data_IF_899495387576
#
_entry.id   IF_899495387576
#
_cell.length_a   1.000
_cell.length_b   1.000
_cell.length_c   1.000
_cell.angle_alpha   90.00
_cell.angle_beta   90.00
_cell.angle_gamma   90.00
#
_symmetry.space_group_name_H-M   'P 1'
#
loop_
_entity.id
_entity.type
_entity.pdbx_description
1 polymer ?
#
# COMPACT_ATOMS: atom_id res chain seq x y z
N UNK A 1 -4.79 -4.23 19.20
CA UNK A 1 -4.99 -5.54 17.67
C UNK A 1 -3.91 -5.53 16.64
N UNK A 2 -3.96 -6.22 16.07
CA UNK A 2 -3.04 -6.30 15.22
C UNK A 2 -3.53 -6.44 14.14
N UNK A 3 -3.05 -5.58 12.59
CA UNK A 3 -3.30 -5.41 11.72
C UNK A 3 -4.06 -6.38 10.99
N UNK A 4 -3.11 -7.70 10.73
CA UNK A 4 -3.66 -8.99 10.34
C UNK A 4 -4.93 -10.11 10.89
N UNK A 5 -4.91 -9.43 12.52
CA UNK A 5 -6.20 -9.72 13.17
C UNK A 5 -7.49 -8.75 12.48
N UNK A 6 -7.06 -7.49 12.30
CA UNK A 6 -8.39 -6.64 11.68
C UNK A 6 -8.40 -7.56 10.34
N UNK A 7 -7.45 -7.52 9.51
CA UNK A 7 -7.88 -7.90 8.28
C UNK A 7 -8.61 -9.50 8.14
N UNK A 8 -8.01 -9.88 9.30
CA UNK A 8 -9.00 -11.44 9.19
C UNK A 8 -10.53 -11.17 9.18
N UNK A 9 -10.86 -10.16 10.02
CA UNK A 9 -11.81 -9.74 10.01
C UNK A 9 -12.72 -9.08 9.21
N UNK A 10 -12.00 -8.80 7.73
CA UNK A 10 -12.78 -8.01 6.47
C UNK A 10 -12.78 -9.58 5.67
N UNK A 11 -13.68 -8.95 4.53
CA UNK A 11 -13.86 -9.41 3.16
C UNK A 11 -12.24 -9.39 2.69
N UNK A 12 -12.02 -10.45 1.70
CA UNK A 12 -11.21 -10.41 1.15
C UNK A 12 -10.68 -9.12 -0.21
N UNK A 13 -11.54 -8.92 -0.82
CA UNK A 13 -11.74 -7.76 -1.32
C UNK A 13 -11.60 -6.31 -0.33
N UNK A 14 -11.58 -6.02 0.39
CA UNK A 14 -11.67 -4.95 1.84
C UNK A 14 -10.17 -4.82 1.69
N UNK A 15 -9.40 -6.00 1.98
CA UNK A 15 -7.84 -5.85 2.14
C UNK A 15 -7.43 -5.46 1.49
N UNK A 16 -7.55 -5.72 -0.14
CA UNK A 16 -7.41 -5.60 -1.50
C UNK A 16 -7.27 -4.21 -1.60
N UNK A 17 -8.28 -3.79 -1.53
CA UNK A 17 -9.11 -2.26 -1.67
C UNK A 17 -8.34 -1.57 -0.82
N UNK A 18 -8.20 -1.52 0.09
CA UNK A 18 -7.29 -0.81 1.31
C UNK A 18 -6.07 -0.80 1.05
N UNK A 19 -5.09 -1.67 0.83
CA UNK A 19 -3.90 -1.98 -0.04
C UNK A 19 -3.77 -1.02 -1.26
N UNK A 20 -4.80 -0.72 -2.14
CA UNK A 20 -4.87 -0.04 -3.30
C UNK A 20 -4.40 1.12 -3.01
N UNK A 21 -5.71 1.85 -2.48
CA UNK A 21 -5.66 3.07 -1.91
C UNK A 21 -4.12 3.76 -1.11
N UNK A 22 -3.92 2.81 -0.13
CA UNK A 22 -2.80 3.42 0.38
C UNK A 22 -1.31 3.05 -0.91
N UNK A 23 -1.46 2.45 -1.78
CA UNK A 23 -0.11 2.47 -2.98
C UNK A 23 -0.47 3.42 -3.85
N UNK A 24 -2.06 3.65 -3.97
CA UNK A 24 -2.28 4.93 -4.72
C UNK A 24 -2.42 6.53 -4.61
N UNK A 25 -1.68 6.27 -2.61
CA UNK A 25 -1.58 7.78 -2.53
C UNK A 25 -3.28 8.38 -1.83
N UNK A 26 -3.88 7.76 -2.31
CA UNK A 26 -5.44 8.10 -1.84
C UNK A 26 -5.94 7.90 -0.58
N UNK A 27 -6.13 9.33 0.29
CA UNK A 27 -6.46 9.50 1.70
C UNK A 27 -7.12 8.79 2.02
N UNK A 28 -7.04 7.91 3.23
CA UNK A 28 -7.42 6.88 4.41
C UNK A 28 -8.02 7.69 5.39
N UNK A 29 -9.73 8.13 5.95
CA UNK A 29 -9.99 8.34 6.95
C UNK A 29 -10.67 6.98 7.97
N UNK A 30 -10.30 7.34 9.17
CA UNK A 30 -10.45 6.04 10.21
C UNK A 30 -11.20 6.49 11.19
N UNK A 31 -12.91 6.49 10.68
CA UNK A 31 -13.32 6.33 12.23
C UNK A 31 -14.22 5.51 13.25
N UNK A 32 -14.08 6.13 14.02
CA UNK A 32 -14.31 4.96 15.37
C UNK A 32 -14.32 5.80 16.89
N UNK A 33 -15.10 4.99 17.87
CA UNK A 33 -15.64 5.54 19.21
C UNK A 33 -14.20 5.82 19.87
N UNK A 34 -13.08 5.21 19.81
CA UNK A 34 -12.19 5.13 20.69
C UNK A 34 -10.99 6.12 19.90
N UNK A 35 -10.23 6.66 20.37
CA UNK A 35 -9.03 7.43 19.87
C UNK A 35 -8.13 6.84 20.07
N UNK A 36 -7.77 6.06 20.85
CA UNK A 36 -6.48 5.05 21.28
C UNK A 36 -6.40 4.04 20.39
N UNK A 37 -7.59 2.90 19.90
CA UNK A 37 -8.04 2.29 18.54
C UNK A 37 -7.50 2.60 17.17
N UNK A 38 -8.26 3.85 17.37
CA UNK A 38 -7.38 4.82 15.85
C UNK A 38 -6.41 5.16 15.75
N UNK A 39 -5.81 5.79 16.77
CA UNK A 39 -4.30 6.13 16.24
C UNK A 39 -3.33 5.04 16.55
N UNK A 40 -3.62 4.12 16.98
CA UNK A 40 -3.04 2.99 16.87
C UNK A 40 -2.63 2.15 15.18
N UNK A 41 -4.33 1.52 15.05
CA UNK A 41 -4.57 1.28 13.57
C UNK A 41 -4.04 2.33 12.72
N UNK A 42 -4.19 3.63 12.68
CA UNK A 42 -3.70 4.27 11.48
C UNK A 42 -1.83 4.14 11.82
N UNK A 43 -1.12 4.08 12.94
CA UNK A 43 0.11 3.30 12.72
C UNK A 43 0.36 2.28 12.22
N UNK A 44 -0.38 0.78 12.06
CA UNK A 44 -0.70 -0.40 11.44
C UNK A 44 -0.74 0.07 10.22
N UNK A 45 -1.30 0.80 9.73
CA UNK A 45 -1.64 1.38 8.51
C UNK A 45 -0.44 1.82 7.64
N UNK A 46 0.13 2.83 8.10
CA UNK A 46 1.22 3.66 7.85
C UNK A 46 2.85 2.36 7.55
N UNK A 47 2.80 1.37 8.63
CA UNK A 47 3.72 0.57 8.46
C UNK A 47 3.44 -0.64 6.97
N UNK A 48 2.60 -0.51 6.37
CA UNK A 48 2.11 -1.09 5.37
C UNK A 48 2.75 -0.53 3.62
N UNK A 49 3.13 0.68 4.06
CA UNK A 49 3.47 1.10 2.88
C UNK A 49 5.00 1.86 3.56
N UNK A 50 5.78 1.13 4.27
CA UNK A 50 7.49 1.55 4.50
C UNK A 50 8.30 1.58 3.59
N UNK A 51 8.03 1.42 2.52
CA UNK A 51 9.09 2.56 1.72
C UNK A 51 8.50 3.89 1.46
N UNK A 52 7.76 4.20 1.76
CA UNK A 52 7.72 5.44 2.31
C UNK A 52 7.87 6.41 3.96
N UNK A 53 8.08 7.36 3.74
CA UNK A 53 8.62 8.12 5.00
C UNK A 53 7.22 8.77 6.03
N UNK A 54 7.04 8.38 6.68
CA UNK A 54 5.91 8.50 7.68
C UNK A 54 6.39 10.02 8.43
N UNK A 55 5.37 10.70 8.14
CA UNK A 55 5.32 12.41 8.71
C UNK A 55 4.03 12.12 9.89
N UNK A 56 4.23 12.41 10.92
CA UNK A 56 2.81 12.65 12.08
C UNK A 56 2.60 14.34 11.92
N UNK A 57 1.37 14.85 12.09
CA UNK A 57 0.95 15.95 12.02
C UNK A 57 1.20 16.49 13.47
N UNK A 58 1.37 17.50 13.46
CA UNK A 58 2.19 17.86 14.87
C UNK A 58 2.83 17.34 15.89
N UNK A 59 3.67 16.84 15.20
CA UNK A 59 4.83 16.09 16.22
C UNK A 59 5.85 16.62 14.86
N UNK A 60 5.90 15.87 13.65
CA UNK A 60 6.83 16.62 12.89
C UNK A 60 6.48 17.83 12.21
N UNK A 61 5.21 18.43 12.09
CA UNK A 61 5.36 19.30 11.17
C UNK A 61 3.85 19.77 12.06
N UNK A 62 3.90 21.65 12.08
CA UNK A 62 2.72 21.87 12.13
C UNK A 62 2.12 23.15 11.06
N UNK A 63 2.65 23.40 10.80
CA UNK A 63 2.63 24.86 9.69
C UNK A 63 2.04 23.98 7.94
N UNK A 64 1.25 24.75 7.29
CA UNK A 64 1.68 24.56 5.81
C UNK A 64 2.55 24.45 5.37
N UNK A 65 3.34 25.92 5.72
CA UNK A 65 4.48 26.15 4.95
C UNK A 65 5.42 24.68 4.85
N UNK A 66 5.20 24.24 6.16
CA UNK A 66 6.44 22.91 6.23
C UNK A 66 5.64 21.89 5.61
N UNK A 67 4.40 21.47 5.63
CA UNK A 67 3.87 20.23 4.68
C UNK A 67 4.17 20.33 3.15
N UNK A 68 4.40 22.03 2.73
CA UNK A 68 4.31 22.59 1.54
C UNK A 68 5.83 21.81 0.77
N UNK A 69 6.50 22.43 2.06
CA UNK A 69 8.47 21.85 1.44
C UNK A 69 8.43 20.59 1.38
N UNK A 70 7.76 19.75 2.01
CA UNK A 70 8.18 18.22 2.47
C UNK A 70 7.13 17.82 1.02
N UNK A 71 6.65 18.48 1.04
CA UNK A 71 5.71 17.96 -0.63
C UNK A 71 7.06 18.17 -2.15
N UNK A 72 7.23 19.86 -1.50
CA UNK A 72 7.76 20.69 -2.46
C UNK A 72 9.26 19.91 -3.08
N UNK A 73 10.00 18.90 -1.95
CA UNK A 73 11.13 18.31 -2.10
C UNK A 73 11.13 16.73 -2.86
N UNK A 74 9.98 16.35 -3.09
CA UNK A 74 9.12 14.78 -3.64
C UNK A 74 9.30 15.14 -4.99
N UNK A 75 8.98 16.22 -5.77
CA UNK A 75 9.14 16.81 -6.99
C UNK A 75 10.33 17.27 -7.59
N UNK A 76 11.31 17.95 -6.71
CA UNK A 76 12.97 17.86 -7.14
C UNK A 76 13.47 17.00 -7.11
N UNK A 77 13.76 15.83 -6.81
CA UNK A 77 13.96 14.72 -6.30
C UNK A 77 13.10 13.51 -6.36
N UNK A 78 13.68 12.68 -7.56
CA UNK A 78 12.57 11.63 -7.69
C UNK A 78 13.25 10.58 -6.45
N UNK A 79 14.50 10.72 -6.26
CA UNK A 79 14.87 9.83 -5.07
C UNK A 79 14.62 9.99 -3.84
N UNK A 80 14.13 11.45 -3.18
CA UNK A 80 13.87 11.05 -2.16
C UNK A 80 12.55 10.21 -1.91
N UNK A 81 12.49 9.47 -0.87
CA UNK A 81 11.54 8.76 0.03
C UNK A 81 10.03 9.90 -0.05
N UNK A 82 8.89 9.32 -0.58
CA UNK A 82 7.76 9.89 -0.44
C UNK A 82 7.23 10.17 0.76
N UNK A 83 6.32 10.95 0.91
CA UNK A 83 5.81 11.32 2.69
C UNK A 83 4.49 11.08 2.45
N UNK A 84 3.96 10.07 3.60
CA UNK A 84 3.18 9.71 4.44
C UNK A 84 2.59 10.28 5.43
N UNK A 85 1.78 10.85 5.41
CA UNK A 85 0.80 11.63 6.54
C UNK A 85 -0.04 11.03 7.18
N UNK A 86 0.43 11.05 8.36
CA UNK A 86 -0.58 10.75 9.50
C UNK A 86 -0.93 11.35 10.65
N UNK A 87 -2.22 11.80 10.06
CA UNK A 87 -3.13 12.51 11.39
C UNK A 87 -3.83 11.91 12.61
N UNK A 88 -3.33 12.33 13.49
CA UNK A 88 -3.83 11.66 14.72
C UNK A 88 -5.69 12.20 15.28
N UNK A 89 -6.25 11.77 15.55
CA UNK A 89 -7.62 12.18 16.37
C UNK A 89 -7.62 13.37 16.65
N UNK A 90 -6.95 13.90 17.70
CA UNK A 90 -6.99 14.58 18.81
C UNK A 90 -6.64 15.81 17.84
N UNK A 91 -6.01 15.80 16.63
CA UNK A 91 -5.66 17.03 15.70
C UNK A 91 -6.65 17.36 14.66
N UNK A 92 -7.18 15.91 13.98
CA UNK A 92 -7.52 15.94 12.85
C UNK A 92 -8.27 17.35 12.30
N UNK A 93 -9.25 17.31 13.34
CA UNK A 93 -10.40 18.93 12.22
C UNK A 93 -9.39 20.16 12.06
N UNK A 94 -8.47 20.13 12.90
CA UNK A 94 -7.65 21.47 13.18
C UNK A 94 -6.80 21.30 11.20
N UNK A 95 -6.08 19.99 10.67
CA UNK A 95 -5.80 19.44 9.77
C UNK A 95 -6.31 19.83 8.83
N UNK A 96 -7.91 19.35 9.05
CA UNK A 96 -9.04 19.41 7.77
C UNK A 96 -9.55 20.92 7.62
N UNK A 97 -9.43 21.81 8.46
CA UNK A 97 -9.10 23.36 8.53
C UNK A 97 -8.51 23.63 8.29
N UNK A 98 -6.77 23.59 7.93
CA UNK A 98 -5.77 24.61 7.79
C UNK A 98 -4.85 23.44 6.15
N UNK A 99 -5.34 22.45 5.85
CA UNK A 99 -4.43 21.94 4.47
C UNK A 99 -5.89 21.66 3.26
N UNK A 100 -5.70 21.57 1.98
CA UNK A 100 -6.40 21.71 1.24
C UNK A 100 -6.13 20.57 0.71
N UNK A 101 -4.71 20.45 0.43
CA UNK A 101 -4.72 18.47 -0.70
C UNK A 101 -4.47 17.73 0.75
N UNK A 102 -5.38 16.90 0.39
CA UNK A 102 -5.40 15.60 1.58
C UNK A 102 -4.51 14.47 0.95
N UNK A 103 -3.72 14.08 -0.34
CA UNK A 103 -3.35 12.84 -0.83
C UNK A 103 -2.13 12.69 -0.08
N UNK A 104 -2.19 10.92 0.29
CA UNK A 104 -1.50 10.40 0.71
C UNK A 104 -1.64 10.60 2.65
N UNK A 105 -2.42 11.25 3.19
CA UNK A 105 -3.06 11.50 4.52
C UNK A 105 -3.77 9.95 5.04
N UNK A 106 -3.55 9.48 5.84
CA UNK A 106 -4.40 8.93 7.07
C UNK A 106 -4.78 9.19 7.99
N UNK A 107 -5.77 9.95 8.09
CA UNK A 107 -6.97 10.70 9.19
C UNK A 107 -7.74 10.00 9.91
N UNK A 108 -7.02 10.10 11.35
CA UNK A 108 -8.21 9.13 12.66
C UNK A 108 -8.86 9.98 12.87
N UNK A 109 -10.44 10.01 13.27
CA UNK A 109 -10.89 10.85 13.58
C UNK A 109 -12.66 10.37 14.57
N UNK A 110 -12.68 10.42 15.87
CA UNK A 110 -13.71 9.77 16.57
C UNK A 110 -14.91 10.41 15.88
N UNK A 111 -15.76 9.20 16.07
CA UNK A 111 -17.36 9.55 15.76
C UNK A 111 -18.12 11.04 16.76
N UNK A 112 -18.79 11.97 15.98
CA UNK A 112 -19.39 12.96 17.11
C UNK A 112 -20.83 12.01 17.59
N UNK A 113 -21.13 13.04 18.53
CA UNK A 113 -22.21 12.26 19.13
C UNK A 113 -23.72 12.74 18.33
N UNK A 114 -23.70 13.19 17.13
CA UNK A 114 -24.62 14.20 16.61
C UNK A 114 -24.29 14.17 14.85
N UNK A 115 -25.37 13.03 14.38
CA UNK A 115 -24.81 12.85 12.94
C UNK A 115 -24.79 13.75 12.30
N UNK A 116 -25.20 14.58 12.27
CA UNK A 116 -25.15 16.10 11.61
C UNK A 116 -23.39 16.78 11.62
N UNK A 117 -23.20 16.23 12.61
CA UNK A 117 -21.55 16.83 12.82
C UNK A 117 -20.55 16.30 11.77
N UNK A 118 -21.00 14.75 12.35
CA UNK A 118 -20.41 13.45 11.10
C UNK A 118 -20.44 14.15 9.68
N UNK A 119 -21.72 14.29 9.13
CA UNK A 119 -21.99 14.71 7.96
C UNK A 119 -21.04 15.81 7.63
N UNK A 120 -21.37 16.92 8.18
CA UNK A 120 -20.50 17.80 8.01
C UNK A 120 -19.17 17.91 7.54
N UNK A 121 -18.34 17.05 8.95
CA UNK A 121 -16.85 16.50 8.46
C UNK A 121 -16.25 16.09 7.19
N UNK A 122 -17.55 14.90 6.88
CA UNK A 122 -17.44 14.28 5.59
C UNK A 122 -17.50 15.08 4.60
N UNK A 123 -18.49 16.03 4.23
CA UNK A 123 -18.45 16.97 3.21
C UNK A 123 -17.56 17.89 3.20
N UNK A 124 -17.36 18.69 4.48
CA UNK A 124 -15.46 19.02 3.97
C UNK A 124 -14.24 18.27 3.22
N UNK A 125 -13.88 17.10 3.60
CA UNK A 125 -13.29 16.34 3.60
C UNK A 125 -13.38 15.75 2.06
N UNK A 126 -15.13 15.96 1.07
CA UNK A 126 -15.47 15.85 -0.30
C UNK A 126 -14.81 16.68 -1.04
N UNK A 127 -14.98 17.65 -0.31
CA UNK A 127 -14.79 19.31 -1.06
C UNK A 127 -13.09 19.62 -1.58
N UNK A 128 -12.18 18.74 -0.46
CA UNK A 128 -10.98 19.11 -0.58
C UNK A 128 -10.28 17.46 -1.44
N UNK A 129 -10.84 16.43 -1.87
CA UNK A 129 -10.00 15.35 -2.05
C UNK A 129 -11.81 14.79 -3.12
N UNK A 130 -10.97 14.11 -4.34
CA UNK A 130 -11.53 13.47 -4.93
C UNK A 130 -11.96 11.90 -5.17
N UNK A 131 -10.89 11.58 -4.95
CA UNK A 131 -11.12 9.67 -4.01
C UNK A 131 -10.25 9.74 -2.87
N UNK A 132 -11.28 8.75 -2.01
CA UNK A 132 -11.36 8.57 -0.55
C UNK A 132 -11.94 7.35 -0.09
N UNK A 133 -11.23 6.66 0.94
CA UNK A 133 -11.72 5.74 1.46
C UNK A 133 -12.17 5.83 3.21
N UNK A 134 -13.30 5.57 3.22
CA UNK A 134 -13.52 6.10 5.20
C UNK A 134 -13.41 4.21 5.70
N UNK A 135 -12.81 4.25 6.90
CA UNK A 135 -13.09 2.95 7.61
C UNK A 135 -14.00 3.38 9.06
N UNK A 136 -14.37 2.66 8.83
CA UNK A 136 -15.59 2.91 10.14
C UNK A 136 -15.44 1.76 11.03
N UNK A 137 -14.45 1.57 12.02
CA UNK A 137 -14.16 0.69 13.05
C UNK A 137 -15.47 1.10 14.85
N UNK A 138 -16.30 0.08 14.41
CA UNK A 138 -17.05 -0.29 15.71
C UNK A 138 -17.35 -0.94 16.24
N UNK A 139 -17.83 -1.10 17.55
CA UNK A 139 -17.35 -2.40 18.51
C UNK A 139 -17.34 -3.53 18.09
N UNK A 140 -18.64 -4.01 16.91
CA UNK A 140 -18.82 -5.02 16.82
C UNK A 140 -18.78 -5.64 15.01
N UNK A 141 -18.36 -4.23 14.16
CA UNK A 141 -18.66 -4.29 12.74
C UNK A 141 -17.55 -3.06 11.99
N UNK A 142 -16.70 -3.63 10.57
CA UNK A 142 -16.18 -3.02 10.38
C UNK A 142 -17.09 -2.53 8.75
N UNK A 143 -16.79 -0.88 8.92
CA UNK A 143 -17.10 -0.74 7.33
C UNK A 143 -16.79 -0.09 6.79
N UNK A 144 -16.40 -0.12 5.23
CA UNK A 144 -15.69 0.31 4.26
C UNK A 144 -16.71 0.91 3.03
N UNK A 145 -16.69 2.29 2.42
CA UNK A 145 -17.07 3.59 2.38
C UNK A 145 -16.01 3.86 1.52
N UNK A 146 -16.59 3.96 -0.26
CA UNK A 146 -15.49 4.00 -1.36
C UNK A 146 -16.01 5.58 -2.00
N UNK A 147 -15.29 6.46 -2.01
CA UNK A 147 -15.95 8.04 -2.95
C UNK A 147 -15.03 7.85 -3.85
N UNK A 148 -15.35 8.18 -4.94
CA UNK A 148 -14.50 8.79 -6.17
C UNK A 148 -14.63 7.78 -6.99
N UNK A 149 -14.09 6.58 -5.98
CA UNK A 149 -13.06 5.13 -6.84
C UNK A 149 -14.69 4.89 -7.88
N UNK A 150 -14.38 4.18 -8.86
CA UNK A 150 -15.11 3.54 -9.73
C UNK A 150 -14.55 2.09 -9.62
N UNK A 151 -15.21 0.79 -8.75
CA UNK A 151 -14.30 -0.32 -8.13
C UNK A 151 -14.86 -1.10 -9.42
N UNK A 152 -15.39 -0.74 -10.33
CA UNK A 152 -15.36 -1.72 -11.51
C UNK A 152 -14.20 -1.65 -12.61
N UNK A 153 -13.66 -0.05 -12.39
CA UNK A 153 -12.36 0.41 -13.25
C UNK A 153 -11.08 -0.46 -13.08
N UNK A 154 -11.20 -0.62 -11.42
CA UNK A 154 -9.51 -0.83 -10.62
C UNK A 154 -9.27 -2.45 -10.62
N UNK A 155 -8.48 -2.61 -11.47
CA UNK A 155 -7.65 -4.18 -10.60
C UNK A 155 -6.94 -4.23 -9.32
N UNK A 156 -7.59 -5.14 -8.97
CA UNK A 156 -6.93 -4.87 -7.65
C UNK A 156 -6.10 -6.76 -7.73
N UNK A 157 -5.92 -7.28 -8.84
CA UNK A 157 -4.83 -8.58 -9.03
C UNK A 157 -3.92 -9.04 -7.88
N UNK A 158 -3.06 -7.52 -8.05
CA UNK A 158 -1.81 -6.99 -7.29
C UNK A 158 -2.07 -7.40 -5.47
N UNK A 159 -3.05 -6.89 -4.96
CA UNK A 159 -3.23 -6.42 -4.00
C UNK A 159 -3.85 -7.72 -3.46
N UNK A 160 -4.58 -8.50 -4.33
CA UNK A 160 -5.39 -10.14 -4.02
C UNK A 160 -3.92 -11.15 -3.81
N UNK A 161 -3.15 -11.09 -4.55
CA UNK A 161 -2.15 -11.74 -4.89
C UNK A 161 -1.01 -11.48 -3.91
N UNK A 162 -0.98 -10.74 -2.90
CA UNK A 162 -0.17 -10.08 -2.08
C UNK A 162 -0.62 -10.65 -1.00
N UNK A 163 -2.06 -10.32 -0.67
CA UNK A 163 -2.76 -11.44 0.31
C UNK A 163 -2.48 -12.81 0.94
N UNK A 164 -3.00 -13.30 -0.53
CA UNK A 164 -3.23 -14.82 -1.26
C UNK A 164 -1.70 -15.51 -0.80
N UNK A 165 -0.26 -14.79 -1.51
CA UNK A 165 0.74 -15.20 -0.91
C UNK A 165 1.20 -15.62 0.25
N UNK A 166 1.34 -13.71 1.17
CA UNK A 166 1.18 -13.83 2.29
C UNK A 166 0.50 -15.21 3.53
N UNK A 167 -0.63 -15.33 3.08
CA UNK A 167 -1.22 -16.56 3.95
C UNK A 167 -0.78 -17.95 3.52
N UNK A 168 -0.37 -18.21 2.20
CA UNK A 168 -0.16 -19.83 1.59
C UNK A 168 1.46 -19.57 2.33
N UNK A 169 2.12 -18.75 2.20
CA UNK A 169 3.77 -18.90 2.32
C UNK A 169 3.75 -18.84 4.37
N UNK A 170 3.21 -18.12 4.94
CA UNK A 170 3.23 -18.24 6.13
C UNK A 170 2.45 -19.27 6.70
N UNK A 171 1.44 -20.09 6.07
CA UNK A 171 0.63 -21.63 6.59
C UNK A 171 1.79 -22.67 5.98
N UNK A 172 2.31 -23.07 4.99
CA UNK A 172 3.71 -23.38 4.29
C UNK A 172 4.92 -23.62 5.37
N UNK A 173 4.82 -22.57 6.03
CA UNK A 173 6.11 -22.17 7.05
C UNK A 173 5.94 -22.71 8.35
N UNK A 174 4.77 -22.53 8.87
CA UNK A 174 4.37 -22.59 10.57
C UNK A 174 4.16 -24.61 10.03
N UNK A 175 3.93 -25.10 8.93
CA UNK A 175 3.21 -26.35 8.94
C UNK A 175 4.70 -27.18 8.73
N UNK A 176 5.61 -26.23 8.13
CA UNK A 176 7.07 -26.74 8.42
C UNK A 176 7.58 -26.90 9.50
N UNK A 177 7.52 -25.72 10.50
CA UNK A 177 7.91 -25.59 11.66
C UNK A 177 7.33 -26.31 12.83
N UNK A 178 6.17 -26.54 12.97
CA UNK A 178 5.39 -28.00 13.39
C UNK A 178 6.27 -29.06 13.28
N UNK A 179 6.49 -29.47 11.80
CA UNK A 179 6.17 -30.45 11.66
C UNK A 179 8.07 -31.50 12.33
N UNK A 180 8.78 -30.16 11.81
CA UNK A 180 10.35 -30.53 12.09
C UNK A 180 10.29 -30.42 14.10
N UNK A 181 9.47 -29.77 14.71
CA UNK A 181 9.16 -30.00 16.17
C UNK A 181 8.64 -31.26 16.13
N UNK A 182 7.54 -31.94 15.85
CA UNK A 182 6.89 -32.89 15.80
C UNK A 182 7.54 -34.28 15.59
N UNK A 183 8.44 -34.19 14.62
CA UNK A 183 9.09 -35.43 14.51
C UNK A 183 10.72 -35.37 15.27
N UNK A 184 10.63 -34.37 15.88
CA UNK A 184 11.56 -34.55 17.47
C UNK A 184 11.46 -34.90 18.80
N UNK A 185 10.18 -34.62 18.66
CA UNK A 185 9.35 -34.82 19.76
C UNK A 185 9.12 -36.05 19.77
N UNK A 186 9.95 -37.49 20.21
CA UNK A 186 9.73 -38.62 20.31
C UNK A 186 8.58 -38.99 21.24
N UNK A 187 8.19 -40.00 21.18
CA UNK A 187 6.66 -40.12 21.46
C UNK A 187 6.09 -40.88 23.33
N UNK A 188 7.48 -40.25 23.69
CA UNK A 188 7.16 -40.45 25.35
C UNK A 188 7.61 -39.49 26.17
N UNK A 189 6.31 -38.97 27.19
CA UNK A 189 6.25 -38.62 28.03
C UNK A 189 6.60 -37.28 28.27
N UNK A 190 5.45 -36.22 27.28
CA UNK A 190 5.26 -35.14 27.29
C UNK A 190 3.94 -34.88 27.49
N UNK A 191 3.13 -33.97 28.49
CA UNK A 191 2.13 -33.76 28.80
C UNK A 191 1.77 -33.08 27.57
N UNK A 192 -0.21 -33.35 27.90
CA UNK A 192 -0.32 -32.53 26.37
C UNK A 192 -0.58 -31.33 26.51
N UNK A 193 -0.26 -30.24 27.64
CA UNK A 193 -0.22 -28.61 27.49
C UNK A 193 0.92 -28.75 27.40
N UNK A 194 2.20 -29.01 28.10
CA UNK A 194 3.32 -29.28 27.21
C UNK A 194 3.66 -29.03 25.67
N UNK A 195 2.88 -30.17 25.35
CA UNK A 195 3.32 -30.31 23.55
C UNK A 195 2.54 -29.37 22.88
N UNK A 196 1.28 -28.93 23.47
CA UNK A 196 0.51 -27.55 23.17
C UNK A 196 1.02 -26.57 22.93
N UNK A 197 2.00 -26.26 24.14
CA UNK A 197 2.36 -25.15 24.04
C UNK A 197 4.20 -24.75 23.43
N UNK A 198 4.53 -26.41 22.86
CA UNK A 198 5.43 -26.08 22.10
C UNK A 198 5.20 -26.15 20.85
N UNK A 199 3.89 -26.49 20.32
CA UNK A 199 3.89 -26.20 18.91
C UNK A 199 2.41 -24.63 18.34
N UNK A 200 3.05 -24.10 19.59
CA UNK A 200 1.79 -23.09 19.44
C UNK A 200 3.11 -21.83 18.85
N UNK A 201 2.18 -21.34 17.34
CA UNK A 201 3.45 -20.58 16.95
C UNK A 201 3.02 -19.44 16.47
N UNK A 202 1.62 -18.95 17.13
CA UNK A 202 0.51 -18.00 16.78
C UNK A 202 1.86 -16.67 16.57
N UNK A 203 2.01 -16.30 17.76
CA UNK A 203 3.39 -15.19 17.69
C UNK A 203 4.57 -15.12 16.53
N UNK A 204 4.64 -16.32 15.90
CA UNK A 204 6.22 -16.55 14.84
C UNK A 204 5.31 -16.03 13.53
N UNK A 205 3.90 -17.07 13.26
CA UNK A 205 3.05 -16.54 12.22
C UNK A 205 2.89 -15.20 12.36
N UNK A 206 1.98 -14.20 13.44
CA UNK A 206 2.37 -12.93 12.68
C UNK A 206 3.80 -12.34 12.57
N UNK A 207 4.82 -12.60 13.58
CA UNK A 207 6.28 -12.15 12.29
C UNK A 207 5.90 -12.67 11.12
N UNK A 208 5.97 -13.49 10.61
CA UNK A 208 5.74 -14.15 9.14
C UNK A 208 5.24 -13.76 8.52
N UNK A 209 3.99 -13.24 8.82
CA UNK A 209 2.65 -12.93 7.84
C UNK A 209 3.21 -10.99 7.81
N UNK A 210 4.04 -10.51 8.99
CA UNK A 210 4.80 -8.97 8.72
C UNK A 210 5.79 -9.02 7.75
N UNK A 211 6.62 -10.08 7.95
CA UNK A 211 7.74 -9.97 7.01
C UNK A 211 7.59 -10.39 5.43
N UNK A 212 6.53 -10.96 5.34
CA UNK A 212 6.54 -11.91 3.67
C UNK A 212 5.81 -10.33 3.38
N UNK A 213 4.35 -9.87 3.77
CA UNK A 213 3.74 -8.68 3.49
C UNK A 213 5.59 -7.07 3.11
N UNK A 214 5.82 -7.02 3.54
CA UNK A 214 6.64 -6.23 3.66
C UNK A 214 7.87 -6.73 2.39
N UNK A 215 7.91 -7.68 2.28
CA UNK A 215 8.79 -7.88 1.13
C UNK A 215 8.80 -7.95 -0.09
N UNK A 216 6.88 -8.23 0.16
CA UNK A 216 6.24 -8.59 -1.07
C UNK A 216 5.82 -6.78 -1.81
N UNK A 217 5.38 -6.01 -0.76
CA UNK A 217 5.56 -4.47 -1.00
C UNK A 217 6.74 -4.25 -1.51
N UNK A 218 7.87 -4.34 -0.95
CA UNK A 218 9.18 -3.74 -1.41
C UNK A 218 9.90 -4.33 -2.48
N UNK A 219 9.16 -5.47 -3.12
CA UNK A 219 9.25 -5.73 -4.48
C UNK A 219 8.56 -5.34 -5.27
N UNK A 220 7.41 -4.90 -5.18
CA UNK A 220 6.98 -4.21 -6.07
C UNK A 220 7.36 -2.42 -6.20
N UNK A 221 7.01 -2.27 -4.87
CA UNK A 221 7.66 -0.90 -5.30
C UNK A 221 9.31 -0.68 -5.72
N UNK A 222 10.14 -1.33 -5.38
CA UNK A 222 11.60 -1.74 -6.61
C UNK A 222 11.38 -1.83 -7.35
N UNK A 223 10.51 -2.54 -8.10
CA UNK A 223 10.23 -3.05 -9.29
C UNK A 223 9.43 -1.87 -9.91
N UNK A 224 8.73 -1.34 -9.33
CA UNK A 224 8.23 0.21 -10.32
C UNK A 224 9.09 1.31 -10.10
N UNK A 225 10.20 1.37 -9.34
CA UNK A 225 10.94 2.48 -9.08
C UNK A 225 12.17 1.98 -10.90
N UNK A 226 12.28 0.87 -10.77
CA UNK A 226 13.44 0.69 -11.66
C UNK A 226 12.89 0.76 -13.12
N UNK A 227 11.18 0.52 -13.18
CA UNK A 227 10.20 0.86 -14.46
C UNK A 227 10.42 1.86 -14.87
N UNK A 228 10.05 3.09 -14.19
CA UNK A 228 10.23 4.69 -13.56
C UNK A 228 11.10 4.98 -14.23
N UNK A 229 12.73 4.25 -14.03
CA UNK A 229 13.94 5.16 -14.19
C UNK A 229 13.90 4.70 -15.99
N UNK A 230 13.93 3.54 -16.41
CA UNK A 230 14.18 3.25 -17.89
C UNK A 230 12.91 4.05 -18.48
N UNK A 231 11.77 4.25 -17.94
CA UNK A 231 11.01 4.89 -19.40
C UNK A 231 10.90 6.67 -19.12
N UNK A 232 11.55 6.73 -18.20
CA UNK A 232 11.63 8.31 -18.22
C UNK A 232 13.06 8.49 -18.49
N UNK A 233 14.05 7.58 -18.94
CA UNK A 233 15.04 7.61 -19.95
C UNK A 233 14.48 7.15 -21.78
N UNK A 234 13.68 6.58 -21.51
CA UNK A 234 12.83 6.36 -23.09
C UNK A 234 12.34 7.52 -23.36
N UNK A 235 11.30 8.22 -22.25
CA UNK A 235 10.90 9.73 -22.73
C UNK A 235 12.13 10.72 -23.08
N UNK A 236 13.01 10.56 -22.24
CA UNK A 236 14.07 12.11 -22.74
C UNK A 236 14.74 11.60 -24.38
N UNK A 237 14.49 10.16 -24.85
CA UNK A 237 15.25 9.87 -25.98
C UNK A 237 14.09 10.56 -26.91
N UNK A 238 13.01 10.54 -27.03
CA UNK A 238 12.10 10.64 -27.75
C UNK A 238 12.04 12.32 -27.50
N UNK A 239 11.85 12.80 -26.38
CA UNK A 239 12.22 14.55 -26.95
C UNK A 239 13.47 14.67 -26.81
N UNK A 240 14.54 14.46 -27.75
CA UNK A 240 15.50 14.46 -27.89
C UNK A 240 15.31 14.21 -29.64
N UNK A 241 14.24 13.58 -30.51
CA UNK A 241 13.55 13.20 -31.31
C UNK A 241 14.12 11.64 -31.79
N UNK A 242 14.60 10.94 -31.27
CA UNK A 242 14.83 9.36 -31.16
C UNK A 242 13.66 8.95 -30.62
N UNK A 243 12.69 7.95 -31.74
CA UNK A 243 11.11 7.63 -31.41
C UNK A 243 12.01 6.01 -30.63
N UNK A 244 11.29 6.05 -29.65
CA UNK A 244 11.65 4.79 -28.70
C UNK A 244 10.48 4.74 -27.94
N UNK A 245 10.41 3.37 -27.88
CA UNK A 245 9.10 2.06 -27.17
C UNK A 245 9.68 1.34 -26.71
N UNK A 246 9.14 0.58 -26.10
CA UNK A 246 9.60 -0.83 -25.16
C UNK A 246 8.10 -1.77 -24.72
N UNK A 247 7.93 -3.29 -25.85
CA UNK A 247 7.40 -4.55 -25.38
C UNK A 247 7.39 -4.50 -23.63
N UNK A 248 5.72 -4.73 -22.95
CA UNK A 248 5.89 -5.14 -21.65
C UNK A 248 6.36 -6.51 -21.30
N UNK A 249 6.13 -7.27 -22.17
CA UNK A 249 7.69 -8.46 -21.64
C UNK A 249 9.11 -7.80 -21.03
N UNK A 250 9.29 -7.00 -22.25
CA UNK A 250 11.04 -6.86 -22.62
C UNK A 250 11.23 -6.05 -20.92
N UNK A 251 10.33 -4.92 -20.24
CA UNK A 251 10.27 -4.07 -19.73
C UNK A 251 9.99 -4.97 -18.44
N UNK A 252 9.22 -5.92 -18.43
CA UNK A 252 9.33 -7.08 -17.04
C UNK A 252 10.34 -7.80 -16.77
N UNK A 253 10.69 -8.21 -17.93
CA UNK A 253 12.06 -8.73 -17.43
C UNK A 253 13.73 -7.85 -17.38
N UNK A 254 13.37 -6.79 -17.75
CA UNK A 254 14.42 -5.80 -17.59
C UNK A 254 14.82 -5.10 -16.21
N UNK A 255 13.54 -5.02 -15.77
CA UNK A 255 12.89 -4.44 -14.09
C UNK A 255 12.89 -5.81 -13.08
N UNK A 256 13.28 -7.01 -13.77
CA UNK A 256 13.11 -8.47 -12.90
C UNK A 256 11.83 -8.43 -11.81
N UNK A 257 10.66 -8.29 -12.40
CA UNK A 257 9.27 -8.33 -11.66
C UNK A 257 8.61 -8.89 -12.85
N UNK A 258 7.19 -9.45 -12.62
CA UNK A 258 6.13 -9.75 -13.75
C UNK A 258 5.23 -10.01 -13.13
N UNK A 259 5.20 -9.80 -11.29
CA UNK A 259 3.54 -10.11 -10.81
C UNK A 259 2.58 -9.48 -10.72
N UNK A 260 2.94 -8.40 -11.30
CA UNK A 260 1.58 -7.18 -11.53
C UNK A 260 0.98 -6.58 -13.08
N UNK A 261 0.16 -6.68 -13.28
CA UNK A 261 -0.08 -5.83 -14.89
C UNK A 261 0.73 -4.97 -15.03
N UNK A 262 1.55 -4.79 -16.41
CA UNK A 262 1.71 -3.27 -16.67
C UNK A 262 0.94 -2.07 -16.16
N UNK A 263 -0.19 -2.08 -16.47
CA UNK A 263 -1.12 -0.81 -16.25
C UNK A 263 -1.14 -0.31 -14.94
N UNK A 264 -1.09 -1.73 -14.21
CA UNK A 264 -0.65 -1.28 -13.01
C UNK A 264 0.57 -0.53 -11.98
N UNK A 265 1.34 -1.10 -12.77
CA UNK A 265 3.07 -0.27 -12.42
C UNK A 265 2.96 1.07 -13.09
N UNK A 266 2.36 1.28 -14.35
CA UNK A 266 2.25 2.53 -15.10
C UNK A 266 1.42 3.31 -13.63
N UNK A 267 0.02 3.13 -13.36
CA UNK A 267 -1.00 3.76 -13.06
C UNK A 267 -0.03 4.11 -11.33
N UNK A 268 0.89 2.97 -10.89
CA UNK A 268 1.29 3.26 -9.40
C UNK A 268 2.49 4.09 -10.09
N UNK A 269 3.22 4.52 -10.70
CA UNK A 269 4.16 5.32 -11.22
C UNK A 269 3.44 6.71 -11.37
N UNK A 270 2.54 6.82 -11.78
CA UNK A 270 1.54 8.32 -12.67
C UNK A 270 1.49 8.49 -10.63
N UNK A 271 1.12 8.09 -9.69
CA UNK A 271 0.92 8.28 -8.42
C UNK A 271 2.05 8.41 -7.08
N UNK A 272 3.01 7.83 -7.82
CA UNK A 272 3.75 7.85 -6.89
C UNK A 272 4.94 8.93 -7.15
N UNK A 273 5.01 9.27 -8.69
CA UNK A 273 6.17 10.15 -9.26
C UNK A 273 5.63 10.93 -10.08
N UNK A 274 3.87 11.13 -10.36
CA UNK A 274 3.41 12.38 -10.85
C UNK A 274 3.72 12.20 -12.38
N UNK A 275 4.33 11.26 -13.02
CA UNK A 275 4.86 10.82 -14.70
C UNK A 275 4.25 9.89 -15.56
N UNK A 276 3.79 10.23 -16.26
CA UNK A 276 2.62 9.10 -17.13
C UNK A 276 3.12 8.55 -18.34
N UNK A 277 3.50 7.53 -18.19
CA UNK A 277 4.36 6.97 -19.43
C UNK A 277 3.45 5.77 -20.48
N UNK A 278 2.44 5.80 -20.01
CA UNK A 278 1.02 4.46 -20.99
C UNK A 278 1.77 4.35 -22.79
N UNK A 279 2.17 5.75 -23.21
CA UNK A 279 2.47 6.33 -24.73
C UNK A 279 3.77 5.47 -24.89
N UNK A 280 4.57 5.31 -23.82
CA UNK A 280 5.58 4.28 -24.62
C UNK A 280 5.55 3.06 -24.15
N UNK A 281 4.48 2.05 -23.68
CA UNK A 281 4.25 1.12 -23.74
C UNK A 281 4.07 0.45 -25.23
N UNK A 282 4.65 -0.52 -26.14
CA UNK A 282 3.69 -0.89 -26.78
C UNK A 282 2.81 -1.91 -27.08
N UNK A 283 2.06 -2.17 -27.49
CA UNK A 283 0.75 -2.96 -27.75
C UNK A 283 1.78 -4.43 -28.41
N UNK A 284 0.88 -6.07 -28.52
CA UNK A 284 2.21 -6.58 -28.43
C UNK A 284 1.96 -6.98 -29.93
N UNK A 285 1.51 -6.39 -30.49
CA UNK A 285 1.32 -7.13 -31.94
C UNK A 285 2.68 -6.08 -33.01
N UNK A 286 3.35 -5.34 -32.48
CA UNK A 286 4.05 -4.04 -33.38
C UNK A 286 5.61 -4.58 -33.04
N UNK A 287 5.89 -4.91 -31.33
CA UNK A 287 7.44 -4.85 -30.85
C UNK A 287 8.22 -6.01 -31.42
N UNK A 288 7.98 -6.84 -32.11
CA UNK A 288 8.16 -8.18 -32.39
C UNK A 288 10.00 -7.63 -33.07
N UNK A 289 9.76 -6.87 -34.00
CA UNK A 289 11.27 -6.70 -34.50
C UNK A 289 12.35 -5.41 -34.03
N UNK A 290 11.99 -5.13 -33.09
CA UNK A 290 12.88 -4.37 -32.76
C UNK A 290 13.47 -5.12 -31.15
N UNK A 291 13.04 -5.48 -30.36
CA UNK A 291 13.37 -6.46 -28.79
C UNK A 291 14.01 -7.59 -29.15
N UNK A 292 13.93 -7.90 -30.85
CA UNK A 292 14.83 -9.58 -30.51
C UNK A 292 16.40 -9.13 -31.51
N UNK A 293 16.57 -7.88 -31.33
CA UNK A 293 17.87 -7.10 -32.13
C UNK A 293 18.80 -7.10 -30.81
N UNK A 294 17.81 -6.71 -29.43
CA UNK A 294 18.85 -5.95 -28.32
C UNK A 294 19.00 -7.33 -27.34
N UNK A 295 18.00 -8.55 -27.67
CA UNK A 295 17.86 -9.53 -26.30
C UNK A 295 19.17 -10.85 -27.18
N UNK A 296 19.81 -10.02 -28.48
CA UNK A 296 21.08 -11.06 -28.65
C UNK A 296 22.60 -10.67 -28.55
N UNK A 297 22.49 -9.63 -28.00
CA UNK A 297 23.52 -8.58 -27.34
C UNK A 297 23.87 -8.17 -26.29
N UNK A 298 22.98 -9.08 -25.65
CA UNK A 298 23.05 -9.05 -24.13
C UNK A 298 22.28 -10.12 -23.07
#
# INVERSE_FOLDING_TARGET
MNFFEFLDKLKRNYNSLILYCLLDRIPVVVLGEDSDKIDNFLIELSELVHFRKDYVFYTDFISTIDYETLISNENIDYNCQRAHIRCPCNVSLKALSQFEDLNSWLIGLTIPKKKEELVNIKDQIRTKVKDLLFITISSNTISIEVEGINLKLIDLTLEQNIFKKISQDTEKSIAKMKRVLSDKITTNQLDKDLLKTLLDFEEEKNELKKNIFKREIQNFYSGSKRAFFILSRLNLLNNIGIQTRIGSKTLFETIDYEEAPIERIISFIKKEWGEHYSFLIEDGKKAFIGDKIVSLWG
#
